data_IF_095350407223
#
_entry.id   IF_095350407223
#
_cell.length_a   1.000
_cell.length_b   1.000
_cell.length_c   1.000
_cell.angle_alpha   90.00
_cell.angle_beta   90.00
_cell.angle_gamma   90.00
#
_symmetry.space_group_name_H-M   'P 1'
#
loop_
_entity.id
_entity.type
_entity.pdbx_description
1 polymer ?
#
# COMPACT_ATOMS: atom_id res chain seq x y z
N UNK A 1 -15.16 -1.52 19.72
CA UNK A 1 -15.02 -2.41 19.05
C UNK A 1 -13.16 -2.30 18.35
N UNK A 2 -12.84 -3.44 18.56
CA UNK A 2 -11.34 -3.48 18.50
C UNK A 2 -11.48 -3.16 16.61
N UNK A 3 -10.51 -2.59 15.75
CA UNK A 3 -10.87 -2.42 14.35
C UNK A 3 -10.45 -3.97 13.62
N UNK A 4 -11.01 -4.26 12.62
CA UNK A 4 -11.08 -5.32 11.96
C UNK A 4 -9.67 -5.48 11.33
N UNK A 5 -8.81 -6.62 11.31
CA UNK A 5 -7.44 -6.66 11.29
C UNK A 5 -6.97 -7.08 9.47
N UNK A 6 -6.47 -7.33 8.79
CA UNK A 6 -6.14 -7.55 7.98
C UNK A 6 -4.18 -8.05 7.61
N UNK A 7 -4.38 -9.03 6.70
CA UNK A 7 -3.06 -9.55 6.79
C UNK A 7 -1.58 -9.09 6.29
N UNK A 8 -0.81 -8.40 6.24
CA UNK A 8 -0.15 -7.59 5.25
C UNK A 8 0.51 -8.63 4.87
N UNK A 9 1.23 -9.37 5.12
CA UNK A 9 2.51 -10.72 4.00
C UNK A 9 3.63 -10.45 4.75
N UNK A 10 4.04 -9.38 5.69
CA UNK A 10 5.38 -9.43 6.16
C UNK A 10 5.48 -9.22 7.22
N UNK A 11 5.84 -10.40 7.96
CA UNK A 11 6.13 -11.28 8.73
C UNK A 11 6.72 -10.82 10.24
N UNK A 12 7.34 -9.59 10.08
CA UNK A 12 7.99 -8.52 10.86
C UNK A 12 6.91 -7.62 11.35
N UNK A 13 6.07 -7.23 10.43
CA UNK A 13 4.35 -6.27 10.41
C UNK A 13 3.41 -6.62 10.89
N UNK A 14 3.36 -8.27 10.70
CA UNK A 14 2.38 -8.81 11.01
C UNK A 14 0.45 -8.36 10.79
N UNK A 15 -0.48 -8.56 11.67
CA UNK A 15 -1.74 -8.78 11.14
C UNK A 15 -1.88 -6.44 11.66
N UNK A 16 -2.69 -6.08 10.35
CA UNK A 16 -2.58 -4.64 10.34
C UNK A 16 -4.02 -4.33 10.43
N UNK A 17 -4.41 -2.88 11.48
CA UNK A 17 -6.11 -2.53 10.84
C UNK A 17 -6.02 -2.18 9.20
N UNK A 18 -7.44 -2.09 9.18
CA UNK A 18 -7.80 -1.93 7.72
C UNK A 18 -8.01 -0.02 8.06
N UNK A 19 -7.76 0.41 6.89
CA UNK A 19 -7.30 1.91 7.06
C UNK A 19 -6.22 2.42 7.15
N UNK A 20 -5.47 1.06 7.25
CA UNK A 20 -3.59 1.55 7.16
C UNK A 20 -2.95 1.93 5.87
N UNK A 21 -2.18 3.09 6.07
CA UNK A 21 -1.42 3.08 5.27
C UNK A 21 0.25 3.27 5.24
N UNK A 22 1.13 2.40 4.64
CA UNK A 22 2.54 2.47 5.12
C UNK A 22 3.51 2.32 3.81
N UNK A 23 4.36 2.86 3.83
CA UNK A 23 5.48 3.48 3.37
C UNK A 23 6.52 2.32 2.93
N UNK A 24 6.90 1.29 1.41
CA UNK A 24 7.86 1.06 1.22
C UNK A 24 8.69 2.07 0.38
N UNK A 25 10.41 2.06 0.94
CA UNK A 25 11.15 2.56 0.46
C UNK A 25 11.88 1.38 -0.74
N UNK A 26 12.40 1.38 -1.78
CA UNK A 26 13.27 0.64 -2.01
C UNK A 26 14.42 0.97 -3.33
N UNK A 27 15.37 0.38 -3.33
CA UNK A 27 16.36 1.13 -4.24
C UNK A 27 16.49 0.47 -5.26
N UNK A 28 16.04 -0.75 -5.79
CA UNK A 28 16.08 -1.61 -6.98
C UNK A 28 14.63 -1.84 -7.07
N UNK A 29 15.04 -2.60 -8.72
CA UNK A 29 13.53 -3.25 -8.91
C UNK A 29 13.37 -4.46 -8.24
N UNK A 30 14.22 -5.51 -7.88
CA UNK A 30 14.12 -6.69 -6.95
C UNK A 30 13.36 -6.07 -5.79
N UNK A 31 14.30 -5.28 -4.55
CA UNK A 31 13.10 -4.87 -3.73
C UNK A 31 12.04 -4.25 -4.16
N UNK A 32 11.30 -3.72 -4.90
CA UNK A 32 10.36 -3.29 -5.21
C UNK A 32 9.46 -4.81 -5.49
N UNK A 33 9.80 -5.36 -5.75
CA UNK A 33 9.29 -6.81 -6.39
C UNK A 33 9.19 -7.76 -5.41
N UNK A 34 10.23 -7.97 -4.72
CA UNK A 34 9.93 -8.91 -3.98
C UNK A 34 8.99 -8.39 -2.62
N UNK A 35 8.85 -7.24 -2.37
CA UNK A 35 7.99 -6.76 -1.43
C UNK A 35 6.44 -7.18 -1.89
N UNK A 36 6.12 -6.29 -3.00
CA UNK A 36 5.14 -5.91 -3.62
C UNK A 36 4.36 -7.38 -4.42
N UNK A 37 4.84 -8.37 -4.47
CA UNK A 37 4.75 -9.83 -5.29
C UNK A 37 4.00 -10.63 -3.71
N UNK A 38 4.99 -10.44 -2.53
CA UNK A 38 4.11 -11.47 -1.31
C UNK A 38 2.92 -10.14 -0.90
N UNK A 39 3.22 -9.15 -1.03
CA UNK A 39 1.88 -7.87 -0.57
C UNK A 39 0.65 -8.31 -1.32
N UNK A 40 0.27 -8.51 -2.46
CA UNK A 40 -0.48 -8.98 -3.59
C UNK A 40 -0.87 -10.62 -3.23
N UNK A 41 -0.21 -11.24 -3.12
CA UNK A 41 -0.42 -13.10 -3.00
C UNK A 41 -0.85 -12.83 -1.86
N UNK A 42 -0.89 -11.91 -0.90
CA UNK A 42 -1.93 -12.38 0.13
C UNK A 42 -2.95 -11.88 -0.07
N UNK A 43 -3.62 -10.63 -0.40
CA UNK A 43 -4.33 -9.81 -0.62
C UNK A 43 -5.28 -10.59 -1.82
N UNK A 44 -4.87 -11.58 -2.29
CA UNK A 44 -6.12 -12.75 -3.53
C UNK A 44 -6.17 -13.75 -2.75
N UNK A 45 -5.18 -14.10 -1.91
CA UNK A 45 -5.63 -15.40 -0.40
C UNK A 45 -6.53 -15.08 0.27
N UNK A 46 -6.25 -13.49 0.76
CA UNK A 46 -7.44 -13.24 1.73
C UNK A 46 -9.11 -12.90 1.02
N UNK A 47 -9.13 -13.00 -0.27
CA UNK A 47 -10.06 -12.77 -0.98
C UNK A 47 -10.88 -10.94 -0.90
N UNK A 48 -9.23 -10.27 -1.39
CA UNK A 48 -9.47 -8.81 -1.54
C UNK A 48 -9.39 -8.44 -2.79
N UNK A 49 -9.82 -7.44 -3.50
CA UNK A 49 -9.61 -6.90 -4.35
C UNK A 49 -7.83 -5.86 -4.36
N UNK A 50 -7.53 -6.25 -5.51
CA UNK A 50 -6.01 -5.88 -5.69
C UNK A 50 -5.53 -4.64 -6.84
N UNK A 51 -4.99 -3.83 -6.29
CA UNK A 51 -5.09 -2.80 -7.43
C UNK A 51 -3.08 -2.52 -7.57
N UNK A 52 -2.85 -2.60 -8.60
CA UNK A 52 -1.37 -1.97 -8.28
C UNK A 52 -0.81 -1.03 -9.43
N UNK A 53 -0.52 0.33 -9.20
CA UNK A 53 -0.08 1.32 -10.06
C UNK A 53 1.34 1.20 -10.09
N UNK A 54 2.03 0.73 -11.36
CA UNK A 54 3.23 0.72 -11.42
C UNK A 54 3.68 1.92 -12.30
N UNK A 55 4.88 2.40 -11.95
CA UNK A 55 5.35 3.30 -12.91
C UNK A 55 7.03 2.83 -12.91
N UNK A 56 8.01 3.42 -13.84
CA UNK A 56 9.31 3.15 -14.26
C UNK A 56 10.23 3.02 -12.98
N UNK A 57 11.04 2.11 -12.94
CA UNK A 57 11.43 1.38 -13.96
C UNK A 57 10.67 0.07 -14.05
N UNK A 58 9.67 0.08 -13.52
CA UNK A 58 8.51 -1.39 -13.87
C UNK A 58 7.51 -1.00 -14.83
N UNK A 59 7.68 -2.20 -15.86
CA UNK A 59 6.58 -1.56 -16.15
C UNK A 59 5.35 -2.88 -16.35
N UNK A 60 3.91 -2.73 -16.69
CA UNK A 60 2.88 -3.34 -15.96
C UNK A 60 2.95 -4.73 -17.14
N UNK A 61 3.94 -5.03 -18.03
CA UNK A 61 3.77 -6.26 -18.30
C UNK A 61 5.06 -7.20 -17.52
N UNK A 62 6.09 -6.59 -17.18
CA UNK A 62 7.19 -7.31 -15.97
C UNK A 62 6.12 -7.36 -14.53
N UNK A 63 5.17 -6.65 -14.35
CA UNK A 63 4.50 -6.56 -12.61
C UNK A 63 3.78 -7.84 -13.14
N UNK A 64 3.62 -8.34 -14.33
CA UNK A 64 2.06 -9.29 -14.50
C UNK A 64 3.17 -10.92 -14.83
N UNK A 65 4.47 -10.54 -15.16
CA UNK A 65 5.63 -11.93 -15.60
C UNK A 65 6.20 -12.05 -14.17
N UNK A 66 5.86 -11.26 -13.23
CA UNK A 66 6.71 -11.32 -11.87
C UNK A 66 5.41 -12.13 -11.13
N UNK A 67 4.31 -11.19 -11.00
CA UNK A 67 2.94 -12.02 -10.50
C UNK A 67 3.27 -13.48 -10.87
N UNK A 68 3.56 -13.97 -12.09
CA UNK A 68 2.79 -15.25 -12.58
C UNK A 68 3.70 -16.29 -12.10
N UNK A 69 5.08 -16.03 -11.48
CA UNK A 69 5.86 -16.71 -10.62
C UNK A 69 5.62 -17.39 -9.11
N UNK A 70 4.55 -16.40 -8.54
CA UNK A 70 4.46 -15.50 -7.29
C UNK A 70 2.84 -16.80 -6.57
N UNK A 71 2.02 -16.41 -7.77
CA UNK A 71 0.73 -16.16 -7.65
C UNK A 71 -0.13 -17.51 -8.34
N UNK A 72 -0.68 -18.80 -7.62
CA UNK A 72 -1.14 -19.56 -8.52
C UNK A 72 -1.75 -18.78 -8.88
N UNK A 73 -2.57 -19.82 -10.35
CA UNK A 73 -3.87 -18.88 -11.22
C UNK A 73 -3.85 -17.93 -11.26
N UNK A 74 -2.73 -17.00 -11.48
CA UNK A 74 -2.58 -15.26 -11.03
C UNK A 74 -3.64 -15.10 -12.64
N UNK A 75 -3.57 -15.98 -14.18
CA UNK A 75 -4.25 -15.86 -15.23
C UNK A 75 -5.88 -15.65 -15.12
N UNK A 76 -6.51 -16.87 -13.85
CA UNK A 76 -7.28 -16.50 -13.42
C UNK A 76 -8.23 -15.15 -12.83
N UNK A 77 -7.04 -14.87 -11.50
CA UNK A 77 -7.25 -13.68 -11.12
C UNK A 77 -7.21 -12.44 -12.02
N UNK A 78 -6.88 -12.21 -12.66
CA UNK A 78 -6.65 -11.68 -14.03
C UNK A 78 -8.16 -11.21 -14.62
N UNK A 79 -8.53 -12.85 -14.90
CA UNK A 79 -9.62 -12.28 -16.07
C UNK A 79 -10.91 -12.30 -15.04
N UNK A 80 -11.14 -12.92 -14.38
CA UNK A 80 -11.84 -12.28 -12.80
C UNK A 80 -11.99 -11.07 -12.37
N UNK A 81 -11.18 -10.31 -12.39
CA UNK A 81 -10.50 -8.81 -12.36
C UNK A 81 -10.55 -8.62 -11.28
N UNK A 82 -9.80 -9.31 -10.15
CA UNK A 82 -9.39 -9.76 -8.68
C UNK A 82 -8.15 -9.05 -8.13
N UNK A 83 -7.55 -9.03 -9.37
CA UNK A 83 -6.03 -7.58 -9.61
C UNK A 83 -6.03 -7.40 -10.85
N UNK A 84 -5.85 -5.62 -10.58
CA UNK A 84 -5.90 -5.05 -11.51
C UNK A 84 -4.45 -4.27 -11.96
N UNK A 85 -3.58 -3.66 -13.20
CA UNK A 85 -2.31 -3.22 -12.82
C UNK A 85 -2.61 -2.29 -13.77
N UNK A 86 -1.86 -1.16 -13.32
CA UNK A 86 -2.57 0.18 -14.50
C UNK A 86 -1.24 0.60 -14.55
N UNK A 87 -0.61 1.72 -15.30
CA UNK A 87 0.50 2.76 -15.47
C UNK A 87 0.05 4.20 -14.35
N UNK A 88 0.92 4.54 -14.23
CA UNK A 88 0.69 5.65 -13.08
C UNK A 88 0.33 6.81 -14.45
N UNK A 89 0.34 7.06 -15.67
CA UNK A 89 -0.43 7.83 -16.85
C UNK A 89 -1.91 7.04 -16.54
N UNK A 90 -2.15 6.51 -16.84
CA UNK A 90 -3.64 5.80 -16.87
C UNK A 90 -4.54 6.64 -15.25
N UNK A 91 -3.79 6.24 -14.18
CA UNK A 91 -4.04 6.35 -13.20
C UNK A 91 -3.99 7.81 -12.53
N UNK A 92 -2.76 8.49 -12.50
CA UNK A 92 -2.16 9.58 -11.82
C UNK A 92 -2.55 10.80 -12.99
N UNK A 93 -2.47 10.89 -14.07
CA UNK A 93 -2.66 11.74 -15.16
C UNK A 93 -4.10 11.90 -15.62
N UNK A 94 -4.23 13.35 -15.95
CA UNK A 94 -5.30 13.57 -16.49
C UNK A 94 -5.01 14.46 -17.62
N UNK A 95 -4.70 14.39 -18.80
CA UNK A 95 -4.28 15.36 -20.28
C UNK A 95 -2.87 16.03 -19.49
N UNK A 96 -2.38 14.90 -19.00
CA UNK A 96 -0.55 14.96 -18.44
C UNK A 96 -0.44 15.68 -17.64
N UNK A 97 -1.04 16.14 -16.60
CA UNK A 97 -1.28 17.07 -15.87
C UNK A 97 -1.57 16.14 -14.63
N UNK A 98 -0.68 16.16 -13.26
CA UNK A 98 -1.24 15.54 -11.95
C UNK A 98 -2.63 15.79 -11.22
N UNK A 99 -3.67 14.54 -11.40
CA UNK A 99 -5.10 15.25 -10.89
C UNK A 99 -5.38 13.96 -9.44
N UNK A 100 -4.64 14.74 -8.35
CA UNK A 100 -5.05 13.90 -7.05
C UNK A 100 -6.50 13.57 -6.49
N UNK A 101 -7.51 14.72 -6.93
CA UNK A 101 -8.06 14.70 -6.83
C UNK A 101 -9.43 13.48 -7.42
N UNK A 102 -8.97 13.42 -8.75
CA UNK A 102 -9.59 12.32 -9.62
C UNK A 102 -9.30 11.17 -8.56
N UNK A 103 -7.78 11.12 -8.22
CA UNK A 103 -7.20 9.86 -8.16
C UNK A 103 -7.57 9.11 -6.85
N UNK A 104 -8.17 10.19 -5.70
CA UNK A 104 -8.41 9.67 -4.82
C UNK A 104 -10.36 9.26 -4.72
N UNK A 105 -11.01 9.38 -6.02
CA UNK A 105 -12.07 9.38 -6.52
C UNK A 105 -11.82 7.96 -7.07
N UNK A 106 -11.36 7.67 -7.79
CA UNK A 106 -10.96 6.61 -7.94
C UNK A 106 -10.64 5.28 -7.40
N UNK A 107 -9.65 5.89 -6.20
CA UNK A 107 -9.74 5.09 -4.97
C UNK A 107 -10.82 4.52 -4.22
N UNK A 108 -11.75 5.32 -3.75
CA UNK A 108 -13.16 5.69 -3.03
C UNK A 108 -14.08 4.41 -4.13
N UNK A 109 -13.96 4.98 -5.57
CA UNK A 109 -15.40 3.72 -6.51
C UNK A 109 -14.52 2.44 -6.72
N UNK A 110 -13.32 1.91 -6.43
CA UNK A 110 -12.82 1.03 -6.30
C UNK A 110 -12.81 -0.31 -5.08
N UNK A 111 -12.94 0.73 -4.27
CA UNK A 111 -13.48 0.48 -2.63
C UNK A 111 -14.82 0.06 -2.50
N UNK A 112 -15.67 0.54 -3.25
CA UNK A 112 -17.52 0.22 -3.87
C UNK A 112 -17.91 -0.96 -4.79
N UNK A 113 -16.43 -0.95 -5.81
CA UNK A 113 -16.41 -2.15 -6.62
C UNK A 113 -15.88 -3.27 -5.67
N UNK A 114 -15.37 -3.04 -4.79
CA UNK A 114 -15.03 -4.49 -3.92
C UNK A 114 -15.55 -4.55 -3.00
N UNK A 115 -16.64 -3.97 -2.61
CA UNK A 115 -17.78 -3.82 -1.61
C UNK A 115 -18.80 -4.75 -2.09
N UNK A 116 -19.34 -4.17 -3.85
CA UNK A 116 -20.75 -4.83 -4.20
C UNK A 116 -20.28 -6.53 -5.07
N UNK A 117 -18.56 -6.68 -5.01
CA UNK A 117 -18.60 -8.07 -5.67
C UNK A 117 -18.00 -8.88 -4.26
N UNK A 118 -18.42 -8.43 -3.56
CA UNK A 118 -18.06 -9.58 -1.97
C UNK A 118 -16.74 -9.49 -1.71
N UNK A 119 -15.71 -8.62 -1.89
CA UNK A 119 -14.29 -9.15 -1.62
C UNK A 119 -14.23 -8.59 0.11
N UNK A 120 -13.21 -8.90 0.63
CA UNK A 120 -13.21 -8.46 2.10
C UNK A 120 -12.48 -7.07 2.38
N UNK A 121 -12.07 -6.40 1.09
CA UNK A 121 -11.37 -5.13 0.78
C UNK A 121 -10.61 -4.59 0.03
N UNK A 122 -9.86 -3.75 0.07
CA UNK A 122 -9.25 -3.05 -0.95
C UNK A 122 -8.14 -3.23 -0.72
N UNK A 123 -6.85 -3.67 -1.40
CA UNK A 123 -5.54 -3.81 -1.26
C UNK A 123 -4.74 -2.83 -2.63
N UNK A 124 -4.06 -1.68 -2.47
CA UNK A 124 -3.60 -1.64 -3.14
C UNK A 124 -2.04 -0.58 -2.81
N UNK A 125 -1.35 -0.65 -4.33
CA UNK A 125 -0.02 -0.34 -4.34
C UNK A 125 0.08 0.82 -5.18
N UNK A 126 0.52 2.31 -4.70
CA UNK A 126 1.06 3.44 -5.75
C UNK A 126 2.18 3.36 -5.52
N UNK A 127 3.00 3.75 -6.74
CA UNK A 127 4.49 4.06 -6.94
C UNK A 127 4.32 5.50 -7.24
N UNK A 128 5.36 6.10 -5.99
CA UNK A 128 5.74 8.04 -6.63
C UNK A 128 7.15 8.41 -7.21
N UNK A 129 7.37 6.89 -7.85
CA UNK A 129 8.58 6.96 -8.73
C UNK A 129 8.33 8.23 -9.98
N UNK A 130 7.38 8.53 -10.50
CA UNK A 130 7.05 9.49 -11.49
C UNK A 130 7.27 10.77 -10.86
N UNK A 131 7.52 11.35 -9.56
CA UNK A 131 6.86 12.79 -8.95
C UNK A 131 8.37 13.27 -8.83
N UNK A 132 8.18 14.34 -9.62
CA UNK A 132 9.32 15.31 -10.19
C UNK A 132 9.96 16.20 -8.89
N UNK A 133 10.88 16.52 -8.87
CA UNK A 133 11.52 17.43 -7.64
C UNK A 133 10.79 18.77 -7.01
N UNK A 134 9.90 19.30 -8.20
CA UNK A 134 8.97 20.03 -7.45
C UNK A 134 7.76 20.07 -7.81
N UNK A 135 7.20 18.86 -7.59
CA UNK A 135 5.77 18.52 -7.51
C UNK A 135 5.52 17.54 -6.12
N UNK A 136 6.86 17.42 -5.13
CA UNK A 136 7.00 17.11 -3.78
C UNK A 136 5.87 17.43 -2.87
N UNK A 137 5.81 18.80 -2.74
CA UNK A 137 5.09 19.66 -1.78
C UNK A 137 3.61 19.29 -2.15
N UNK A 138 3.01 19.01 -3.47
CA UNK A 138 1.85 18.98 -4.03
C UNK A 138 1.62 17.32 -3.27
N UNK A 139 2.31 16.66 -3.68
CA UNK A 139 2.13 15.16 -3.81
C UNK A 139 2.18 14.37 -2.10
N UNK A 140 3.24 15.24 -1.30
CA UNK A 140 3.14 15.01 0.27
C UNK A 140 1.84 15.69 0.93
N UNK A 141 0.65 16.56 0.32
CA UNK A 141 -0.18 17.32 0.93
C UNK A 141 -1.30 15.92 0.49
N UNK A 142 -1.24 15.93 -0.54
CA UNK A 142 -2.01 14.35 -1.09
C UNK A 142 -1.74 13.15 -0.11
N UNK A 143 -0.42 12.60 0.06
CA UNK A 143 -0.22 11.68 1.19
C UNK A 143 -1.17 12.00 2.42
N UNK A 144 -0.82 13.25 2.58
CA UNK A 144 -1.41 13.26 4.20
C UNK A 144 -2.94 13.80 4.04
N UNK A 145 -3.68 13.84 2.76
CA UNK A 145 -5.34 14.12 2.90
C UNK A 145 -5.88 12.29 2.84
N UNK A 146 -5.08 11.74 1.77
CA UNK A 146 -5.34 10.49 1.26
C UNK A 146 -5.06 8.94 2.70
N UNK A 147 -3.90 9.57 3.71
CA UNK A 147 -4.10 8.78 4.68
C UNK A 147 -5.37 9.13 5.68
N UNK A 148 -5.53 10.31 5.82
CA UNK A 148 -6.87 10.80 6.80
C UNK A 148 -8.06 10.30 5.92
N UNK A 149 -8.19 10.66 4.89
CA UNK A 149 -9.35 9.42 3.89
C UNK A 149 -9.86 8.09 3.89
N UNK A 150 -8.57 7.60 4.24
CA UNK A 150 -8.85 5.95 4.36
C UNK A 150 -8.91 5.34 5.82
N UNK A 151 -8.96 5.99 6.62
CA UNK A 151 -8.31 6.05 8.00
C UNK A 151 -10.10 5.09 8.74
N UNK A 152 -10.89 4.94 8.31
CA UNK A 152 -12.39 4.30 8.50
C UNK A 152 -12.80 3.58 7.13
N UNK A 153 -11.86 3.12 6.40
CA UNK A 153 -12.32 2.35 5.39
C UNK A 153 -11.44 0.73 4.99
N UNK A 154 -11.85 -0.11 4.27
CA UNK A 154 -11.68 -1.52 4.26
C UNK A 154 -11.03 -1.62 3.35
N UNK A 155 -9.68 -0.38 2.65
CA UNK A 155 -8.92 -0.48 2.17
C UNK A 155 -7.23 -0.79 3.13
N UNK A 156 -6.19 -1.22 2.78
CA UNK A 156 -4.88 -1.40 2.82
C UNK A 156 -3.94 -0.59 1.90
N UNK A 157 -3.42 0.14 2.28
CA UNK A 157 -2.23 1.08 0.93
C UNK A 157 -0.70 0.63 1.44
N UNK A 158 0.16 0.37 0.78
CA UNK A 158 1.33 0.53 0.44
C UNK A 158 1.66 1.15 -0.86
N UNK A 159 2.86 2.44 -0.21
CA UNK A 159 3.08 2.91 -1.63
C UNK A 159 4.11 2.71 -1.38
N UNK A 160 4.97 3.00 -2.76
CA UNK A 160 6.31 2.64 -3.11
C UNK A 160 6.85 3.98 -3.37
N UNK A 161 8.22 4.26 -2.76
CA UNK A 161 9.43 5.28 -2.94
C UNK A 161 10.61 4.72 -3.16
N UNK A 162 11.16 5.17 -4.57
CA UNK A 162 12.37 5.23 -4.70
C UNK A 162 13.14 5.98 -3.93
N UNK A 163 14.43 5.32 -3.08
CA UNK A 163 15.19 6.38 -2.41
C UNK A 163 15.92 7.23 -3.39
N UNK A 164 16.42 7.07 -4.40
CA UNK A 164 17.33 7.81 -5.03
C UNK A 164 16.61 8.92 -5.35
N UNK A 165 15.47 9.28 -5.15
CA UNK A 165 14.16 10.72 -5.03
C UNK A 165 13.44 10.84 -3.85
N UNK A 166 13.54 9.85 -2.89
CA UNK A 166 13.13 10.08 -1.60
C UNK A 166 13.87 10.40 -0.17
N UNK A 167 15.54 10.51 -0.83
CA UNK A 167 16.35 10.80 0.10
C UNK A 167 16.22 12.00 0.35
N UNK A 168 16.88 12.49 1.57
CA UNK A 168 17.01 14.22 2.17
C UNK A 168 17.71 15.01 1.19
N UNK A 169 17.54 15.29 0.05
CA UNK A 169 18.50 16.38 -0.49
C UNK A 169 18.15 17.48 0.04
N UNK A 170 19.11 18.09 1.25
CA UNK A 170 19.71 19.11 1.64
C UNK A 170 18.92 19.74 2.27
N UNK A 171 17.34 19.85 2.08
CA UNK A 171 16.41 20.71 2.67
C UNK A 171 15.71 20.17 3.34
N UNK A 172 15.27 18.90 3.54
CA UNK A 172 13.63 18.28 3.69
C UNK A 172 13.89 17.60 4.62
N UNK A 173 12.79 18.00 5.48
CA UNK A 173 12.24 17.11 7.18
C UNK A 173 11.22 16.86 6.99
N UNK A 174 10.83 15.53 6.41
CA UNK A 174 9.48 14.56 7.07
C UNK A 174 8.99 15.21 8.04
N UNK A 175 7.57 15.60 8.13
CA UNK A 175 6.78 16.00 9.57
C UNK A 175 6.75 14.56 10.30
N UNK A 176 7.11 14.55 11.53
CA UNK A 176 7.55 13.58 12.04
C UNK A 176 6.55 12.67 12.28
N UNK A 177 6.71 10.92 12.36
CA UNK A 177 5.73 10.45 12.29
C UNK A 177 4.60 10.43 13.91
N UNK A 178 3.24 11.08 13.57
CA UNK A 178 2.68 11.12 14.60
C UNK A 178 2.67 9.35 15.60
N UNK A 179 3.64 9.34 16.65
CA UNK A 179 3.96 8.58 17.26
C UNK A 179 2.41 7.77 17.82
N UNK A 180 1.14 7.38 17.16
CA UNK A 180 0.42 7.04 17.87
C UNK A 180 0.57 5.64 18.51
N UNK A 181 1.38 6.20 19.96
CA UNK A 181 0.82 5.64 21.37
C UNK A 181 0.62 4.21 21.24
N UNK A 182 1.45 3.19 20.66
CA UNK A 182 1.87 1.94 21.00
C UNK A 182 2.62 1.48 21.83
N UNK A 183 2.13 1.65 22.98
CA UNK A 183 2.65 1.18 24.45
C UNK A 183 2.39 -0.27 24.21
N UNK A 184 3.36 -1.17 23.94
CA UNK A 184 3.34 -2.59 24.45
C UNK A 184 3.12 -2.80 25.44
N UNK A 185 1.82 -2.78 26.11
CA UNK A 185 1.57 -3.65 27.64
C UNK A 185 2.28 -4.78 27.55
N UNK A 186 4.16 -4.68 27.72
CA UNK A 186 4.40 -5.53 28.71
C UNK A 186 3.74 -5.87 30.14
N UNK A 187 3.00 -6.95 30.45
CA UNK A 187 2.64 -7.57 31.95
C UNK A 187 3.52 -9.00 31.69
N UNK A 188 4.69 -8.15 32.68
CA UNK A 188 5.71 -9.21 33.17
C UNK A 188 4.84 -10.12 34.43
N UNK A 189 4.08 -11.42 33.84
CA UNK A 189 3.74 -12.21 34.71
C UNK A 189 5.08 -12.89 35.69
N UNK A 190 5.38 -12.59 36.73
CA UNK A 190 6.63 -13.48 37.55
C UNK A 190 5.41 -13.82 38.74
N UNK A 191 5.08 -15.07 38.84
CA UNK A 191 4.58 -15.69 39.76
C UNK A 191 5.68 -16.77 40.85
N UNK A 192 5.37 -16.58 42.37
CA UNK A 192 6.09 -17.06 43.09
C UNK A 192 7.79 -16.86 43.34
N UNK A 193 7.40 -16.30 45.01
CA UNK A 193 7.87 -17.05 46.01
C UNK A 193 7.58 -17.01 47.73
N UNK A 194 6.95 -17.32 48.24
CA UNK A 194 7.14 -17.15 50.00
C UNK A 194 8.03 -16.90 50.20
N UNK A 195 8.61 -15.95 51.17
CA UNK A 195 9.10 -16.85 52.83
C UNK A 195 9.09 -15.34 53.88
N UNK A 196 8.14 -16.20 54.98
CA UNK A 196 8.38 -15.63 56.20
C UNK A 196 7.68 -14.24 56.95
#
# INVERSE_FOLDING_TARGET
MAPALTKTGFGLVGDVPWGTHFCHFFETKDDLLDTLLLYFKVGLEENELCVWVVAEPLTAEEARRALRRTVPDLDRHLADRRIEIHSHDDWYLSRDALDLGRVARAWDQKLVEARERGFSGLRVNGSAAFVAGDQWRAFSEYERKFNASIADKRMVVLCSYPLATAGPSRSWTWPAPISSRWRAGTERGTSSRRRR
#
